data_IF_092782895180
#
_entry.id   IF_092782895180
#
_cell.length_a   1.000
_cell.length_b   1.000
_cell.length_c   1.000
_cell.angle_alpha   90.00
_cell.angle_beta   90.00
_cell.angle_gamma   90.00
#
_symmetry.space_group_name_H-M   'P 1'
#
loop_
_entity.id
_entity.type
_entity.pdbx_description
1 polymer ?
#
# COMPACT_ATOMS: atom_id res chain seq x y z
N UNK A 1 -10.60 5.69 11.38
CA UNK A 1 -11.46 5.85 12.58
C UNK A 1 -10.22 7.35 12.97
N UNK A 2 -8.97 7.18 13.17
CA UNK A 2 -7.76 7.80 13.19
C UNK A 2 -8.22 9.06 12.11
N UNK A 3 -8.16 8.78 10.74
CA UNK A 3 -8.35 9.50 10.01
C UNK A 3 -9.19 10.27 10.34
N UNK A 4 -10.60 10.05 10.83
CA UNK A 4 -11.55 11.31 10.83
C UNK A 4 -11.55 11.97 12.03
N UNK A 5 -10.69 11.29 13.29
CA UNK A 5 -10.32 11.97 14.61
C UNK A 5 -9.47 13.01 14.20
N UNK A 6 -8.44 12.85 13.24
CA UNK A 6 -7.46 13.92 12.68
C UNK A 6 -7.95 14.74 11.62
N UNK A 7 -9.28 14.99 11.36
CA UNK A 7 -9.71 16.06 10.82
C UNK A 7 -9.47 16.05 8.90
N UNK A 8 -9.21 14.49 8.26
CA UNK A 8 -8.87 14.53 6.81
C UNK A 8 -9.62 14.32 5.97
N UNK A 9 -9.64 15.92 5.29
CA UNK A 9 -10.39 15.62 4.08
C UNK A 9 -10.63 15.19 2.65
N UNK A 10 -9.36 14.54 3.32
CA UNK A 10 -9.14 13.26 1.99
C UNK A 10 -10.03 12.18 2.21
N UNK A 11 -10.29 11.71 3.40
CA UNK A 11 -11.25 10.90 4.05
C UNK A 11 -12.89 11.23 3.70
N UNK A 12 -13.22 12.61 3.25
CA UNK A 12 -14.25 13.27 3.03
C UNK A 12 -14.72 13.00 1.65
N UNK A 13 -12.91 13.40 0.60
CA UNK A 13 -13.44 13.34 -0.06
C UNK A 13 -13.90 11.79 -1.14
N UNK A 14 -13.01 11.20 -0.84
CA UNK A 14 -13.14 9.71 -0.76
C UNK A 14 -14.48 8.91 0.22
N UNK A 15 -15.22 9.72 0.61
CA UNK A 15 -16.45 9.29 0.84
C UNK A 15 -17.45 9.67 0.12
N UNK A 16 -17.24 10.56 -0.52
CA UNK A 16 -18.15 11.65 -1.74
C UNK A 16 -17.87 10.95 -2.74
N UNK A 17 -17.04 10.43 -3.31
CA UNK A 17 -16.40 9.99 -4.36
C UNK A 17 -16.90 7.98 -4.16
N UNK A 18 -17.20 7.77 -3.56
CA UNK A 18 -17.76 6.14 -3.07
C UNK A 18 -18.01 5.20 -4.45
N UNK A 19 -16.95 3.90 -4.23
CA UNK A 19 -18.07 3.48 -5.35
C UNK A 19 -18.25 1.78 -4.49
N UNK A 20 -19.16 0.55 -5.34
CA UNK A 20 -19.35 -0.47 -4.24
C UNK A 20 -18.10 -1.30 -4.62
N UNK A 21 -17.71 -1.68 -3.43
CA UNK A 21 -15.97 -2.16 -3.47
C UNK A 21 -16.64 -3.82 -2.25
N UNK A 22 -17.58 -4.40 -1.96
CA UNK A 22 -17.18 -5.77 -1.26
C UNK A 22 -16.87 -5.18 0.57
N UNK A 23 -17.62 -4.13 0.98
CA UNK A 23 -17.19 -3.33 1.90
C UNK A 23 -15.75 -2.78 2.57
N UNK A 24 -14.82 -2.36 1.79
CA UNK A 24 -13.70 -1.70 1.45
C UNK A 24 -14.84 -0.31 1.32
N UNK A 25 -13.70 0.69 1.33
CA UNK A 25 -13.70 1.68 0.77
C UNK A 25 -12.78 2.38 0.00
N UNK A 26 -13.62 1.86 -1.83
CA UNK A 26 -12.98 2.35 -3.15
C UNK A 26 -13.89 3.63 -3.21
N UNK A 27 -13.16 4.54 -4.23
CA UNK A 27 -13.50 5.35 -4.60
C UNK A 27 -13.44 5.54 -6.79
N UNK A 28 -14.28 6.53 -7.08
CA UNK A 28 -14.08 6.60 -8.30
C UNK A 28 -12.67 7.46 -8.60
N UNK A 29 -11.49 7.15 -9.28
CA UNK A 29 -9.89 7.70 -9.27
C UNK A 29 -10.24 9.50 -10.07
N UNK A 30 -10.62 9.07 -10.85
CA UNK A 30 -10.92 10.63 -11.32
C UNK A 30 -11.61 11.48 -11.02
N UNK A 31 -13.19 11.22 -10.47
CA UNK A 31 -13.76 12.02 -9.56
C UNK A 31 -12.68 12.29 -8.11
N UNK A 32 -12.62 11.12 -7.43
CA UNK A 32 -11.59 11.51 -6.59
C UNK A 32 -10.11 12.85 -6.51
N UNK A 33 -9.69 12.77 -7.57
CA UNK A 33 -8.27 13.22 -7.89
C UNK A 33 -8.74 14.42 -8.19
N UNK A 34 -10.00 14.79 -8.41
CA UNK A 34 -10.39 15.73 -9.31
C UNK A 34 -11.39 16.85 -7.72
N UNK A 35 -11.68 15.68 -7.46
CA UNK A 35 -12.16 16.59 -5.79
C UNK A 35 -11.34 17.64 -4.66
N UNK A 36 -9.86 16.40 -4.46
CA UNK A 36 -9.07 16.71 -4.03
C UNK A 36 -8.01 17.86 -4.67
N UNK A 37 -7.82 18.46 -5.49
CA UNK A 37 -7.08 18.85 -6.76
C UNK A 37 -8.19 20.22 -6.38
N UNK A 38 -9.38 20.24 -6.31
CA UNK A 38 -10.47 21.57 -6.40
C UNK A 38 -9.87 21.72 -5.11
N UNK A 39 -10.19 20.99 -4.14
CA UNK A 39 -9.41 21.51 -2.46
C UNK A 39 -8.62 21.99 -1.73
N UNK A 40 -7.78 21.81 -2.85
CA UNK A 40 -6.31 22.59 -2.67
C UNK A 40 -6.30 23.62 -3.41
N UNK A 41 -6.82 24.11 -4.79
CA UNK A 41 -6.96 24.88 -5.07
C UNK A 41 -7.82 25.76 -4.47
N UNK A 42 -8.93 25.43 -4.41
CA UNK A 42 -9.54 27.00 -3.64
C UNK A 42 -8.74 27.38 -2.07
N UNK A 43 -8.20 26.30 -1.27
CA UNK A 43 -8.10 26.63 -0.35
C UNK A 43 -7.45 27.74 -0.26
N UNK A 44 -7.69 29.51 0.84
CA UNK A 44 -6.87 30.74 0.53
C UNK A 44 -5.78 30.66 1.30
N UNK A 45 -5.09 29.72 2.20
CA UNK A 45 -4.00 29.35 2.65
C UNK A 45 -2.73 28.71 1.85
N UNK A 46 -2.96 28.20 0.82
CA UNK A 46 -2.12 27.39 -0.37
C UNK A 46 -2.00 28.12 -1.53
N UNK A 47 -1.09 28.05 -2.05
CA UNK A 47 0.16 29.03 -3.02
C UNK A 47 0.33 28.11 -3.88
N UNK A 48 -0.12 27.69 -4.96
CA UNK A 48 0.26 26.36 -5.78
C UNK A 48 1.18 26.89 -7.02
N UNK A 49 2.56 26.68 -7.30
CA UNK A 49 3.22 26.52 -7.88
C UNK A 49 3.79 24.87 -8.74
N UNK A 50 3.67 25.11 -9.94
CA UNK A 50 3.83 24.19 -11.16
C UNK A 50 4.94 23.80 -11.32
N UNK A 51 5.76 23.35 -10.52
CA UNK A 51 7.23 23.64 -11.24
C UNK A 51 7.70 22.19 -10.65
N UNK A 52 8.78 21.30 -11.44
CA UNK A 52 9.61 20.89 -10.14
C UNK A 52 10.83 21.38 -9.35
N UNK A 53 10.54 21.10 -7.96
CA UNK A 53 11.26 21.28 -7.02
C UNK A 53 12.46 20.21 -7.12
N UNK A 54 13.77 21.09 -7.30
CA UNK A 54 15.15 20.39 -7.32
C UNK A 54 15.91 20.58 -6.15
N UNK A 55 15.66 21.35 -5.52
CA UNK A 55 16.55 21.25 -4.26
C UNK A 55 15.24 21.56 -3.18
N UNK A 56 16.14 21.88 -1.65
CA UNK A 56 15.63 22.24 -0.63
C UNK A 56 16.20 23.32 0.48
N UNK A 57 15.31 24.27 0.73
CA UNK A 57 15.69 25.40 1.23
C UNK A 57 15.37 25.25 3.09
N UNK A 58 16.17 24.63 3.61
CA UNK A 58 16.61 24.10 5.30
C UNK A 58 16.26 25.54 5.48
N UNK A 59 16.05 27.22 5.01
CA UNK A 59 15.85 28.37 5.73
C UNK A 59 14.37 28.30 6.66
N UNK A 60 13.62 27.73 6.11
CA UNK A 60 12.55 27.56 6.83
C UNK A 60 12.00 25.99 6.53
N UNK A 61 10.98 25.44 7.60
CA UNK A 61 10.40 24.15 7.76
C UNK A 61 9.59 24.38 6.40
N UNK A 62 10.29 22.30 5.67
CA UNK A 62 10.07 22.25 4.73
C UNK A 62 9.28 21.00 4.82
N UNK A 63 8.39 20.43 3.95
CA UNK A 63 7.75 18.98 3.95
C UNK A 63 7.81 18.54 2.55
N UNK A 64 8.86 17.61 2.22
CA UNK A 64 9.00 16.34 1.47
C UNK A 64 7.71 15.41 1.01
N UNK A 65 6.95 15.67 0.45
CA UNK A 65 6.36 14.40 0.60
C UNK A 65 5.84 13.97 -1.24
N UNK A 66 6.64 13.97 -2.18
CA UNK A 66 6.98 13.54 -3.61
C UNK A 66 6.64 11.71 -3.90
N UNK A 67 6.53 10.93 -2.46
CA UNK A 67 6.06 9.45 -3.46
C UNK A 67 7.15 8.98 -3.69
N UNK A 68 7.09 7.43 -4.11
CA UNK A 68 7.58 6.82 -5.07
C UNK A 68 8.56 6.86 -5.66
N UNK A 69 8.45 7.73 -6.87
CA UNK A 69 9.40 8.25 -7.90
C UNK A 69 9.61 8.92 -8.16
N UNK A 70 10.37 9.50 -6.75
CA UNK A 70 11.05 10.85 -6.17
C UNK A 70 12.47 10.47 -7.21
N UNK A 71 13.20 11.06 -8.18
CA UNK A 71 13.98 11.45 -8.99
C UNK A 71 15.02 12.21 -9.30
N UNK A 72 16.18 11.95 -10.05
CA UNK A 72 16.72 13.47 -10.60
C UNK A 72 17.66 13.78 -9.52
N UNK A 73 17.61 15.36 -9.36
CA UNK A 73 18.29 16.58 -8.67
C UNK A 73 17.72 16.58 -7.46
N UNK A 74 16.22 16.21 -7.04
CA UNK A 74 15.47 15.96 -5.67
C UNK A 74 15.96 14.78 -4.67
N UNK A 75 16.28 14.00 -5.58
CA UNK A 75 16.87 12.87 -5.03
C UNK A 75 18.13 12.72 -4.58
N UNK A 76 18.94 13.33 -5.65
CA UNK A 76 20.60 13.84 -4.72
C UNK A 76 20.52 14.34 -3.78
N UNK A 77 19.58 15.69 -4.04
CA UNK A 77 19.55 16.42 -2.88
C UNK A 77 18.82 15.51 -1.44
N UNK A 78 18.08 14.79 -1.25
CA UNK A 78 17.71 14.22 -0.17
C UNK A 78 18.82 13.20 -0.07
N UNK A 79 18.87 12.35 -0.81
CA UNK A 79 20.44 11.73 -1.08
C UNK A 79 21.95 12.31 0.05
N UNK A 80 21.96 13.60 -0.08
CA UNK A 80 23.32 14.76 0.38
C UNK A 80 22.53 14.89 2.04
N UNK A 81 21.28 15.24 2.56
CA UNK A 81 20.80 15.45 3.54
C UNK A 81 20.65 14.18 4.83
N UNK A 82 20.56 13.14 3.89
CA UNK A 82 20.47 11.97 4.49
C UNK A 82 21.51 10.98 4.75
N UNK A 83 22.82 11.45 4.57
CA UNK A 83 24.29 10.39 4.17
C UNK A 83 24.11 9.73 3.18
N UNK A 84 23.82 9.59 2.20
CA UNK A 84 23.59 8.95 0.95
C UNK A 84 22.89 7.63 1.22
N UNK A 85 22.27 7.14 2.47
CA UNK A 85 21.44 5.82 2.42
C UNK A 85 19.64 5.99 2.38
N UNK A 86 19.81 5.54 0.79
CA UNK A 86 18.62 5.66 0.57
C UNK A 86 18.24 4.38 0.07
N UNK A 87 17.75 3.50 0.82
CA UNK A 87 16.89 2.62 0.25
C UNK A 87 15.79 2.15 -0.58
N UNK A 88 15.80 1.43 -1.42
CA UNK A 88 14.48 0.92 -1.99
C UNK A 88 13.97 -0.38 -2.24
N UNK A 89 12.90 -0.77 -2.75
CA UNK A 89 12.20 -1.76 -3.24
C UNK A 89 11.53 -1.66 -4.41
N UNK A 90 10.88 -2.88 -4.72
CA UNK A 90 10.34 -2.69 -5.86
C UNK A 90 9.12 -2.84 -5.84
N UNK A 91 8.33 -2.39 -6.16
CA UNK A 91 6.68 -2.52 -6.36
C UNK A 91 5.88 -3.13 -7.53
N UNK A 92 5.47 -4.72 -7.90
CA UNK A 92 4.50 -4.96 -8.37
C UNK A 92 3.22 -4.42 -8.82
N UNK A 93 3.15 -3.91 -10.18
CA UNK A 93 1.66 -3.65 -10.40
C UNK A 93 0.78 -4.79 -11.32
N UNK A 94 -0.31 -4.76 -10.77
CA UNK A 94 -1.01 -6.19 -11.51
C UNK A 94 -2.05 -5.59 -13.05
N UNK A 95 -2.12 -6.60 -14.10
CA UNK A 95 -2.49 -5.97 -14.94
C UNK A 95 -4.21 -5.71 -15.19
N UNK A 96 -4.66 -5.25 -16.54
CA UNK A 96 -5.56 -4.72 -16.70
C UNK A 96 -6.24 -5.06 -17.86
N UNK A 97 -7.45 -5.86 -18.01
CA UNK A 97 -8.28 -5.99 -19.25
C UNK A 97 -9.13 -5.25 -19.47
N UNK A 98 -9.49 -5.53 -20.42
CA UNK A 98 -11.07 -4.75 -20.81
C UNK A 98 -12.15 -6.06 -20.83
N UNK A 99 -13.52 -5.24 -19.76
CA UNK A 99 -14.90 -6.51 -19.61
C UNK A 99 -15.29 -7.09 -21.20
N UNK A 100 -14.94 -6.42 -22.27
CA UNK A 100 -15.79 -7.30 -23.63
C UNK A 100 -15.45 -8.03 -24.21
N UNK A 101 -13.79 -8.27 -23.49
CA UNK A 101 -12.77 -9.51 -23.88
C UNK A 101 -12.90 -10.93 -22.56
N UNK A 102 -13.71 -10.65 -21.52
CA UNK A 102 -14.08 -11.69 -20.55
C UNK A 102 -15.37 -13.01 -21.60
N UNK A 103 -15.11 -13.71 -20.89
CA UNK A 103 -15.59 -14.99 -21.39
C UNK A 103 -17.03 -15.36 -20.23
N UNK A 104 -18.27 -14.48 -20.47
CA UNK A 104 -19.03 -14.45 -19.06
C UNK A 104 -19.90 -15.50 -18.84
N UNK A 105 -19.70 -16.74 -20.16
CA UNK A 105 -20.17 -18.09 -19.62
C UNK A 105 -19.36 -18.79 -18.61
N UNK A 106 -17.82 -18.55 -17.93
CA UNK A 106 -16.93 -18.91 -17.14
C UNK A 106 -16.89 -17.75 -15.93
N UNK A 107 -17.23 -16.41 -16.29
CA UNK A 107 -17.16 -15.56 -14.86
C UNK A 107 -18.28 -15.42 -14.34
N UNK A 108 -18.49 -15.22 -13.14
CA UNK A 108 -19.38 -14.63 -12.49
C UNK A 108 -19.17 -13.87 -11.43
N UNK A 109 -20.13 -12.81 -11.44
CA UNK A 109 -19.69 -12.17 -10.29
C UNK A 109 -20.84 -12.15 -9.22
N UNK A 110 -19.89 -12.32 -8.10
CA UNK A 110 -20.18 -12.27 -6.58
C UNK A 110 -19.27 -11.96 -5.50
N UNK A 111 -19.81 -11.41 -4.40
CA UNK A 111 -18.91 -11.30 -3.36
C UNK A 111 -18.79 -12.32 -2.30
N UNK A 112 -17.89 -12.22 -1.83
CA UNK A 112 -17.61 -13.64 -0.73
C UNK A 112 -18.74 -13.62 0.13
N UNK A 113 -18.95 -15.20 0.77
CA UNK A 113 -20.13 -14.59 1.93
C UNK A 113 -21.33 -14.07 1.43
N UNK A 114 -21.61 -13.97 -0.03
CA UNK A 114 -23.11 -13.57 -0.33
C UNK A 114 -23.10 -12.22 0.22
N UNK A 115 -22.36 -11.22 0.79
CA UNK A 115 -22.10 -9.88 2.03
C UNK A 115 -22.00 -8.91 0.59
N UNK A 116 -23.10 -7.99 0.55
CA UNK A 116 -22.92 -6.64 -0.42
C UNK A 116 -23.68 -7.07 -2.19
N UNK A 117 -23.25 -5.90 -2.21
CA UNK A 117 -23.40 -6.22 -4.14
C UNK A 117 -22.24 -6.82 -4.53
N UNK A 118 -22.37 -7.78 -5.78
CA UNK A 118 -21.68 -8.35 -6.47
C UNK A 118 -20.36 -7.41 -7.04
N UNK A 119 -19.73 -6.84 -6.41
CA UNK A 119 -18.58 -5.80 -6.60
C UNK A 119 -16.92 -7.05 -7.37
N UNK A 120 -17.23 -7.89 -7.56
CA UNK A 120 -15.99 -8.63 -8.33
C UNK A 120 -16.66 -9.41 -9.06
N UNK A 121 -16.09 -9.48 -10.37
CA UNK A 121 -15.83 -10.52 -11.47
C UNK A 121 -14.77 -11.97 -10.29
N UNK A 122 -15.72 -12.86 -10.66
CA UNK A 122 -14.81 -14.44 -10.02
C UNK A 122 -14.61 -15.41 -12.11
N UNK A 123 -12.84 -16.01 -11.78
CA UNK A 123 -12.78 -16.71 -12.35
C UNK A 123 -12.31 -18.19 -11.89
N UNK A 124 -13.34 -18.60 -11.96
CA UNK A 124 -13.01 -19.85 -10.81
C UNK A 124 -12.39 -21.00 -11.69
N UNK A 125 -11.12 -21.76 -10.29
CA UNK A 125 -10.47 -22.91 -11.59
C UNK A 125 -10.89 -23.95 -11.46
N UNK A 126 -11.24 -24.98 -11.90
CA UNK A 126 -10.86 -26.91 -11.67
C UNK A 126 -9.61 -26.76 -11.15
N UNK A 127 -9.45 -28.40 -10.78
CA UNK A 127 -8.22 -28.54 -10.21
C UNK A 127 -7.34 -28.72 -11.28
N UNK A 128 -7.46 -28.91 -12.42
CA UNK A 128 -5.88 -29.35 -13.70
C UNK A 128 -6.11 -28.29 -14.66
N UNK A 129 -7.15 -27.11 -14.19
CA UNK A 129 -6.52 -25.72 -15.04
C UNK A 129 -5.89 -25.25 -13.94
N UNK A 130 -5.80 -24.91 -12.60
CA UNK A 130 -5.24 -24.52 -12.08
C UNK A 130 -3.35 -25.06 -11.89
N UNK A 131 -3.24 -26.28 -11.63
CA UNK A 131 -1.93 -27.03 -11.86
C UNK A 131 -1.30 -26.64 -13.15
N UNK A 132 -2.27 -26.31 -14.38
CA UNK A 132 -1.27 -26.30 -15.28
C UNK A 132 -1.07 -24.78 -15.24
N UNK A 133 -1.77 -23.84 -15.24
CA UNK A 133 -1.76 -22.35 -14.79
C UNK A 133 0.04 -22.35 -13.60
N UNK A 134 -0.52 -22.88 -12.67
CA UNK A 134 0.70 -22.66 -11.82
C UNK A 134 1.90 -23.16 -12.57
N UNK A 135 1.54 -24.50 -13.47
CA UNK A 135 2.98 -24.84 -13.46
C UNK A 135 3.83 -24.00 -15.01
N UNK A 136 2.80 -23.29 -15.68
CA UNK A 136 3.40 -22.35 -16.70
C UNK A 136 3.63 -20.83 -15.95
N UNK A 137 3.16 -20.62 -15.02
CA UNK A 137 3.55 -19.33 -14.07
C UNK A 137 4.78 -19.88 -13.57
N UNK A 138 5.34 -20.88 -13.16
CA UNK A 138 6.60 -21.09 -12.38
C UNK A 138 7.45 -21.77 -13.28
N UNK A 139 7.16 -21.45 -14.12
CA UNK A 139 8.28 -21.67 -15.69
C UNK A 139 8.34 -20.47 -16.61
N UNK A 140 7.33 -19.13 -15.84
CA UNK A 140 7.28 -18.01 -17.16
C UNK A 140 8.74 -17.01 -17.01
N UNK A 141 9.10 -16.56 -17.88
CA UNK A 141 10.55 -15.54 -17.88
C UNK A 141 9.83 -14.60 -17.79
N UNK A 142 11.31 -13.73 -16.57
CA UNK A 142 10.97 -12.76 -15.78
C UNK A 142 11.75 -11.37 -16.36
N UNK A 143 11.26 -10.37 -16.48
CA UNK A 143 11.94 -9.23 -17.05
C UNK A 143 12.98 -8.89 -16.38
N UNK A 144 14.18 -8.36 -16.92
CA UNK A 144 15.29 -8.26 -16.21
C UNK A 144 15.21 -6.93 -15.63
N UNK A 145 15.99 -6.80 -14.20
CA UNK A 145 16.00 -5.50 -13.79
C UNK A 145 17.35 -5.18 -14.11
N UNK A 146 17.39 -3.59 -14.52
CA UNK A 146 18.42 -3.26 -14.95
C UNK A 146 19.45 -2.76 -14.17
N UNK A 147 20.88 -3.04 -14.48
CA UNK A 147 22.38 -2.98 -13.57
C UNK A 147 22.67 -1.76 -12.85
N UNK A 148 21.86 -1.00 -12.68
CA UNK A 148 22.11 -0.13 -11.63
C UNK A 148 21.92 -0.43 -9.69
N UNK A 149 22.52 -1.80 -9.84
CA UNK A 149 22.02 -2.84 -8.92
C UNK A 149 23.23 -3.18 -7.89
N UNK A 150 24.18 -2.80 -8.48
CA UNK A 150 25.60 -3.42 -7.08
C UNK A 150 25.80 -2.68 -5.74
N UNK A 151 24.91 -1.75 -5.22
CA UNK A 151 25.29 -0.71 -4.27
C UNK A 151 24.57 -1.03 -2.77
N UNK A 152 23.46 -2.31 -3.26
CA UNK A 152 22.69 -2.16 -1.89
C UNK A 152 23.29 -3.75 -1.39
N UNK A 153 24.00 -3.71 -0.23
CA UNK A 153 24.10 -4.86 0.70
C UNK A 153 23.20 -5.40 1.19
N UNK A 154 23.65 -6.53 0.41
CA UNK A 154 22.41 -8.20 0.29
C UNK A 154 22.19 -8.29 1.82
N UNK A 155 20.83 -8.20 2.29
CA UNK A 155 20.40 -8.59 3.44
C UNK A 155 20.66 -10.13 2.88
N UNK A 156 21.86 -10.96 4.10
CA UNK A 156 22.08 -12.65 3.80
C UNK A 156 20.82 -13.30 3.69
N UNK A 157 20.34 -14.55 3.21
CA UNK A 157 19.45 -15.20 3.04
C UNK A 157 18.90 -16.11 4.68
N UNK A 158 17.90 -16.25 4.60
CA UNK A 158 17.12 -16.82 5.84
C UNK A 158 18.17 -18.67 5.75
N UNK A 159 18.89 -18.55 7.31
CA UNK A 159 19.52 -19.78 7.28
C UNK A 159 18.92 -20.91 7.10
N UNK A 160 17.96 -21.54 6.94
CA UNK A 160 16.67 -22.69 7.12
C UNK A 160 16.36 -22.71 5.57
N UNK A 161 16.48 -21.81 4.54
CA UNK A 161 16.23 -22.04 3.54
C UNK A 161 17.43 -22.93 2.31
N UNK A 162 17.55 -24.61 3.13
CA UNK A 162 18.56 -25.80 2.56
C UNK A 162 18.47 -25.55 1.07
N UNK A 163 19.15 -24.80 0.37
CA UNK A 163 19.63 -24.98 -0.76
C UNK A 163 19.06 -25.04 -2.44
N UNK A 164 18.92 -23.59 -2.48
CA UNK A 164 18.23 -23.11 -3.56
C UNK A 164 18.85 -21.70 -3.35
N UNK A 165 19.59 -21.11 -4.24
CA UNK A 165 20.18 -20.02 -4.97
C UNK A 165 18.96 -19.11 -4.35
N UNK A 166 18.72 -17.85 -3.76
CA UNK A 166 17.63 -17.12 -3.62
C UNK A 166 18.39 -16.28 -4.60
N UNK A 167 16.59 -15.25 -5.12
CA UNK A 167 16.62 -15.04 -5.72
C UNK A 167 16.89 -13.65 -5.27
N UNK A 168 17.82 -13.09 -5.47
CA UNK A 168 18.68 -11.71 -5.24
C UNK A 168 17.87 -10.33 -5.12
N UNK A 169 16.35 -10.44 -5.18
CA UNK A 169 15.67 -9.09 -5.28
C UNK A 169 14.55 -9.22 -3.99
N UNK A 170 15.25 -8.21 -3.28
CA UNK A 170 14.30 -7.58 -1.84
C UNK A 170 12.55 -7.31 -2.10
N UNK A 171 11.81 -8.20 -2.42
CA UNK A 171 10.87 -7.43 -3.06
C UNK A 171 10.05 -7.31 -1.86
N UNK A 172 8.84 -6.52 -1.36
CA UNK A 172 8.16 -6.47 -0.41
C UNK A 172 7.44 -7.32 -0.13
N UNK A 173 7.08 -7.71 0.81
CA UNK A 173 6.26 -8.54 0.94
C UNK A 173 4.19 -8.88 0.91
N UNK A 174 4.38 -7.42 1.46
CA UNK A 174 2.92 -6.62 1.06
C UNK A 174 2.47 -7.14 -0.01
N UNK A 175 3.48 -6.94 -1.44
CA UNK A 175 3.05 -6.80 -2.48
C UNK A 175 3.79 -8.01 -3.82
N UNK A 176 4.12 -8.88 -2.97
CA UNK A 176 4.28 -10.09 -3.84
C UNK A 176 4.39 -10.61 -4.98
N UNK A 177 5.36 -10.33 -6.43
CA UNK A 177 4.80 -10.85 -7.40
C UNK A 177 4.42 -12.08 -7.44
N UNK A 178 3.32 -12.92 -8.20
CA UNK A 178 2.58 -13.76 -8.16
C UNK A 178 3.15 -15.12 -8.87
N UNK A 179 3.88 -15.10 -9.51
CA UNK A 179 5.83 -15.73 -9.82
C UNK A 179 6.04 -16.19 -8.46
N UNK A 180 6.67 -15.60 -7.77
CA UNK A 180 7.32 -15.66 -6.78
C UNK A 180 6.60 -16.11 -5.23
N UNK A 181 5.30 -16.05 -5.38
CA UNK A 181 4.16 -16.56 -4.68
C UNK A 181 3.93 -18.22 -5.12
N UNK A 182 4.18 -18.13 -6.35
CA UNK A 182 4.41 -19.91 -7.19
C UNK A 182 5.03 -20.83 -6.90
N UNK A 183 6.23 -19.88 -7.30
CA UNK A 183 8.00 -20.43 -6.49
C UNK A 183 7.72 -20.88 -5.10
N UNK A 184 7.55 -19.74 -4.40
CA UNK A 184 7.10 -20.97 -2.27
C UNK A 184 6.58 -22.00 -2.41
N UNK A 185 5.51 -22.46 -3.70
CA UNK A 185 4.74 -23.84 -3.70
C UNK A 185 2.89 -23.33 -3.85
N UNK A 186 2.67 -24.31 -5.01
CA UNK A 186 1.46 -24.34 -5.18
C UNK A 186 0.32 -23.29 -4.62
N UNK A 187 0.34 -24.12 -3.15
CA UNK A 187 -0.90 -23.89 -2.20
C UNK A 187 -0.85 -22.68 -2.00
N UNK A 188 0.22 -22.01 -1.75
CA UNK A 188 0.80 -20.26 -1.47
C UNK A 188 -0.31 -19.54 -2.31
N UNK A 189 -0.52 -19.55 -3.65
CA UNK A 189 -1.38 -18.80 -4.04
C UNK A 189 -2.88 -19.15 -3.86
N UNK A 190 -3.33 -20.33 -3.40
CA UNK A 190 -4.69 -20.74 -2.92
C UNK A 190 -5.03 -20.13 -1.41
N UNK A 191 -4.06 -20.23 -0.82
CA UNK A 191 -4.07 -19.47 0.38
C UNK A 191 -3.98 -17.54 0.51
N UNK A 192 -3.88 -17.31 -0.78
CA UNK A 192 -3.66 -15.69 -0.97
C UNK A 192 -4.31 -15.29 -1.78
N UNK A 193 -3.67 -15.08 -3.17
CA UNK A 193 -4.86 -14.33 -4.14
C UNK A 193 -5.66 -14.63 -4.82
N UNK A 194 -5.32 -16.46 -4.90
CA UNK A 194 -6.75 -17.09 -5.60
C UNK A 194 -7.79 -18.15 -4.91
N UNK A 195 -7.02 -17.63 -3.29
CA UNK A 195 -8.12 -17.81 -2.36
C UNK A 195 -9.70 -18.40 -2.73
N UNK A 196 -10.56 -19.49 -2.50
CA UNK A 196 -11.78 -19.69 -3.07
C UNK A 196 -12.96 -19.73 -2.51
N UNK A 197 -12.14 -19.41 -0.89
CA UNK A 197 -12.99 -19.64 0.33
C UNK A 197 -14.24 -18.18 0.69
N UNK A 198 -15.43 -18.72 0.93
CA UNK A 198 -16.64 -17.63 0.69
C UNK A 198 -17.30 -17.49 -0.98
N UNK A 199 -16.49 -18.30 -1.64
CA UNK A 199 -17.56 -18.05 -2.83
C UNK A 199 -17.82 -19.76 -3.15
N UNK A 200 -19.12 -19.56 -3.96
CA UNK A 200 -19.69 -21.10 -4.57
C UNK A 200 -20.08 -20.76 -6.40
N UNK A 201 -19.11 -21.52 -7.42
CA UNK A 201 -19.33 -21.44 -8.53
C UNK A 201 -20.46 -22.07 -8.25
N UNK A 202 -21.47 -20.94 -9.54
CA UNK A 202 -23.17 -21.06 -10.15
C UNK A 202 -23.23 -22.49 -10.66
N UNK A 203 -22.04 -22.79 -11.59
CA UNK A 203 -21.88 -23.80 -12.76
C UNK A 203 -22.10 -25.42 -12.14
N UNK A 204 -21.35 -25.07 -11.05
CA UNK A 204 -21.16 -26.30 -10.46
C UNK A 204 -21.90 -26.73 -8.90
N UNK A 205 -22.34 -25.50 -8.61
CA UNK A 205 -23.01 -25.60 -7.50
C UNK A 205 -22.03 -25.76 -6.07
N UNK A 206 -20.45 -25.71 -6.10
CA UNK A 206 -19.51 -26.25 -5.85
C UNK A 206 -18.84 -24.92 -5.31
N UNK A 207 -17.28 -25.47 -4.31
CA UNK A 207 -16.23 -24.25 -3.86
C UNK A 207 -15.24 -24.44 -5.14
N UNK A 208 -15.21 -23.45 -5.79
CA UNK A 208 -14.08 -23.72 -7.13
C UNK A 208 -12.67 -24.37 -6.25
N UNK A 209 -12.16 -25.02 -6.99
CA UNK A 209 -10.61 -24.83 -6.40
C UNK A 209 -9.41 -23.82 -6.03
N UNK A 210 -9.30 -22.93 -6.57
CA UNK A 210 -8.97 -21.83 -6.60
C UNK A 210 -10.03 -20.76 -7.66
N UNK A 211 -9.41 -19.40 -7.51
CA UNK A 211 -10.36 -17.69 -8.03
C UNK A 211 -9.82 -16.78 -7.94
N UNK A 212 -9.51 -16.57 -9.47
CA UNK A 212 -8.85 -15.01 -9.39
C UNK A 212 -10.14 -14.37 -9.59
N UNK A 213 -10.23 -13.16 -8.65
CA UNK A 213 -10.97 -12.00 -8.42
C UNK A 213 -10.77 -10.93 -9.78
N UNK A 214 -11.73 -10.13 -10.19
CA UNK A 214 -11.38 -9.39 -11.07
C UNK A 214 -12.10 -8.04 -10.57
N UNK A 215 -11.32 -6.60 -10.30
CA UNK A 215 -12.12 -5.74 -9.52
C UNK A 215 -12.67 -4.52 -10.91
N UNK A 216 -13.59 -3.89 -10.78
CA UNK A 216 -13.36 -3.11 -11.63
C UNK A 216 -13.07 -1.45 -11.25
N UNK A 217 -11.87 -1.14 -12.57
CA UNK A 217 -11.26 -0.41 -12.14
C UNK A 217 -11.79 1.67 -12.50
N UNK A 218 -13.27 1.50 -13.31
CA UNK A 218 -13.91 2.44 -13.49
C UNK A 218 -15.53 2.28 -13.57
N UNK A 219 -16.17 3.71 -13.22
CA UNK A 219 -17.30 2.92 -12.97
C UNK A 219 -18.67 2.34 -13.97
N UNK A 220 -17.98 2.97 -15.33
CA UNK A 220 -18.93 2.26 -16.26
C UNK A 220 -18.59 0.51 -16.52
N UNK A 221 -17.35 0.46 -15.62
CA UNK A 221 -17.20 -1.43 -15.35
C UNK A 221 -16.63 -1.94 -16.98
N UNK A 222 -15.90 -0.99 -17.66
CA UNK A 222 -15.44 -1.59 -19.02
C UNK A 222 -13.73 -1.93 -18.77
N UNK A 223 -13.47 -1.58 -17.73
CA UNK A 223 -11.78 -1.70 -17.56
C UNK A 223 -11.86 -2.79 -15.92
N UNK A 224 -11.17 -3.87 -15.77
CA UNK A 224 -11.39 -4.50 -14.66
C UNK A 224 -9.42 -4.85 -14.31
N UNK A 225 -9.19 -4.62 -13.14
CA UNK A 225 -7.90 -5.01 -12.79
C UNK A 225 -7.96 -6.73 -12.50
N UNK A 226 -6.24 -7.63 -12.50
CA UNK A 226 -6.44 -8.55 -11.82
C UNK A 226 -6.19 -8.81 -10.57
N UNK A 227 -6.86 -8.90 -9.46
CA UNK A 227 -6.70 -8.58 -7.57
C UNK A 227 -5.64 -9.74 -7.67
N UNK A 228 -4.62 -8.95 -7.08
CA UNK A 228 -3.73 -9.84 -6.30
C UNK A 228 -2.19 -10.38 -7.40
N UNK A 229 -2.61 -9.97 -8.59
CA UNK A 229 -1.71 -10.25 -9.60
C UNK A 229 -0.44 -9.41 -9.95
N UNK A 230 0.01 -8.83 -8.99
CA UNK A 230 1.22 -8.29 -9.08
C UNK A 230 2.70 -9.21 -10.00
N UNK A 231 3.21 -8.82 -10.46
CA UNK A 231 4.30 -9.75 -11.44
C UNK A 231 5.39 -8.28 -12.12
N UNK A 232 6.57 -9.28 -11.94
CA UNK A 232 7.83 -8.98 -12.73
C UNK A 232 7.77 -9.85 -14.30
N UNK A 233 6.97 -10.47 -14.67
CA UNK A 233 6.82 -11.20 -15.65
C UNK A 233 7.09 -10.69 -17.44
N UNK A 234 7.57 -10.74 -18.45
CA UNK A 234 7.70 -10.39 -19.64
C UNK A 234 6.34 -9.91 -20.28
N UNK A 235 6.07 -9.13 -20.80
CA UNK A 235 4.77 -9.09 -21.30
C UNK A 235 4.45 -10.06 -21.66
N UNK A 236 5.22 -10.74 -22.59
CA UNK A 236 4.86 -11.84 -23.29
C UNK A 236 4.41 -13.11 -22.89
N UNK A 237 5.18 -13.22 -21.56
CA UNK A 237 4.71 -14.38 -20.54
C UNK A 237 3.24 -13.69 -19.77
N UNK A 238 3.37 -12.68 -19.43
CA UNK A 238 1.75 -12.29 -18.89
C UNK A 238 0.54 -12.19 -19.58
N UNK A 239 1.01 -11.95 -21.07
CA UNK A 239 -0.51 -12.48 -22.18
C UNK A 239 -0.37 -14.29 -22.24
N UNK A 240 0.81 -14.75 -22.47
CA UNK A 240 0.86 -16.27 -22.28
C UNK A 240 -0.08 -17.08 -20.99
N UNK A 241 0.80 -16.44 -19.92
CA UNK A 241 0.09 -17.55 -18.49
C UNK A 241 -1.37 -16.47 -18.17
N UNK A 242 -1.61 -15.60 -18.27
CA UNK A 242 -2.53 -15.22 -17.46
C UNK A 242 -3.91 -15.14 -18.63
N UNK A 243 -3.53 -15.52 -19.90
CA UNK A 243 -4.77 -16.16 -20.93
C UNK A 243 -4.89 -17.54 -20.21
N UNK A 244 -4.80 -18.38 -19.68
CA UNK A 244 -4.97 -19.56 -18.96
C UNK A 244 -5.93 -19.45 -18.09
N UNK A 245 -5.84 -17.91 -17.47
CA UNK A 245 -7.31 -17.90 -16.23
C UNK A 245 -8.17 -18.37 -17.49
N UNK A 246 -9.41 -19.27 -16.48
CA UNK A 246 -11.01 -19.09 -17.07
C UNK A 246 -11.54 -18.04 -17.07
N UNK A 247 -11.92 -17.59 -18.43
CA UNK A 247 -12.51 -16.35 -18.17
C UNK A 247 -11.50 -15.36 -19.34
N UNK A 248 -10.45 -15.76 -19.40
CA UNK A 248 -9.64 -14.34 -19.90
C UNK A 248 -8.97 -15.34 -20.90
N UNK A 249 -9.12 -16.23 -21.70
CA UNK A 249 -8.38 -16.91 -23.22
C UNK A 249 -8.56 -15.55 -24.23
N UNK A 250 -9.21 -15.18 -24.07
CA UNK A 250 -9.12 -13.86 -25.28
C UNK A 250 -9.16 -12.76 -24.53
N UNK A 251 -8.35 -12.25 -23.62
CA UNK A 251 -8.17 -11.11 -22.53
C UNK A 251 -7.88 -10.42 -23.75
N UNK A 252 -7.67 -8.44 -23.39
CA UNK A 252 -7.27 -7.61 -24.25
C UNK A 252 -6.90 -6.87 -22.83
N UNK A 253 -5.66 -6.96 -23.11
CA UNK A 253 -4.20 -6.88 -21.90
C UNK A 253 -4.22 -4.64 -22.13
N UNK A 254 -5.13 -4.24 -21.69
CA UNK A 254 -5.05 -2.81 -22.05
C UNK A 254 -3.37 -1.90 -20.96
N UNK A 255 -3.54 -2.77 -19.87
CA UNK A 255 -2.14 -2.31 -19.38
C UNK A 255 -1.76 -3.94 -18.71
N UNK A 256 -0.13 -3.93 -19.20
CA UNK A 256 0.82 -5.35 -18.90
C UNK A 256 1.26 -4.64 -17.30
N UNK A 257 1.01 -5.87 -16.43
CA UNK A 257 1.63 -5.80 -15.07
C UNK A 257 3.49 -5.34 -15.41
N UNK A 258 3.83 -4.72 -14.12
CA UNK A 258 5.22 -4.29 -14.22
C UNK A 258 5.67 -4.01 -12.98
N UNK A 259 7.39 -4.26 -12.91
CA UNK A 259 8.01 -3.79 -11.52
C UNK A 259 8.62 -2.45 -11.57
N UNK A 260 8.18 -1.34 -10.39
CA UNK A 260 8.38 -0.11 -10.44
C UNK A 260 9.51 -0.42 -9.00
N UNK A 261 10.88 0.01 -8.86
CA UNK A 261 11.46 0.79 -8.29
C UNK A 261 10.95 1.54 -7.44
N UNK A 262 10.47 1.55 -5.75
CA UNK A 262 10.21 2.17 -5.02
C UNK A 262 11.36 2.94 -4.23
N UNK A 263 11.28 4.50 -4.24
CA UNK A 263 12.28 5.30 -3.70
C UNK A 263 12.11 5.32 -2.51
N UNK A 264 12.23 5.20 -0.82
CA UNK A 264 12.16 5.43 0.50
C UNK A 264 13.48 5.66 1.41
N UNK A 265 12.97 6.32 2.54
CA UNK A 265 14.09 6.89 3.17
C UNK A 265 14.39 5.18 4.11
N UNK A 266 16.06 5.10 4.89
CA UNK A 266 16.21 4.62 6.12
C UNK A 266 15.75 5.24 7.40
N UNK A 267 14.38 5.29 7.22
CA UNK A 267 13.37 6.02 8.27
C UNK A 267 14.26 5.84 9.75
N UNK A 268 14.42 4.51 9.89
CA UNK A 268 14.74 4.73 11.58
C UNK A 268 16.12 4.92 11.76
N UNK A 269 17.31 5.08 10.42
CA UNK A 269 18.60 5.90 11.01
C UNK A 269 18.12 7.19 10.85
N UNK A 270 17.16 8.26 9.87
CA UNK A 270 17.21 9.27 9.10
C UNK A 270 16.63 10.33 10.23
N UNK A 271 14.80 9.89 10.34
CA UNK A 271 13.82 10.44 11.25
C UNK A 271 13.64 10.40 12.45
N UNK A 272 12.86 11.56 12.62
CA UNK A 272 12.21 11.26 14.88
C UNK A 272 10.89 11.06 14.44
N UNK A 273 10.22 10.99 15.44
CA UNK A 273 9.09 10.52 15.86
C UNK A 273 8.24 11.67 15.82
N UNK A 274 8.92 12.74 15.12
CA UNK A 274 8.21 13.90 14.69
C UNK A 274 8.07 13.93 12.80
N UNK A 275 8.72 13.00 12.73
CA UNK A 275 8.70 12.86 10.51
C UNK A 275 9.76 14.08 10.42
N UNK A 276 10.51 14.53 10.98
CA UNK A 276 11.78 15.11 10.66
C UNK A 276 13.05 14.63 10.64
N UNK A 277 13.71 14.68 9.60
CA UNK A 277 15.19 14.36 9.61
C UNK A 277 16.27 14.63 11.34
N UNK A 278 16.78 13.95 11.65
CA UNK A 278 17.45 13.89 12.67
C UNK A 278 18.70 15.25 13.01
N UNK A 279 19.23 15.50 11.67
CA UNK A 279 19.91 15.98 11.08
C UNK A 279 19.86 17.55 10.75
N UNK A 280 18.78 17.39 9.83
CA UNK A 280 18.69 18.38 9.13
C UNK A 280 16.43 18.85 9.57
N UNK A 281 16.67 19.33 11.62
CA UNK A 281 15.51 19.36 11.80
C UNK A 281 14.16 20.17 11.06
N UNK A 282 14.42 21.34 10.27
CA UNK A 282 13.71 21.92 9.36
C UNK A 282 13.54 20.89 8.14
N UNK A 283 13.66 19.82 8.02
CA UNK A 283 13.16 19.16 6.59
C UNK A 283 12.34 17.90 7.32
N UNK A 284 11.21 18.10 6.82
CA UNK A 284 10.00 17.03 7.02
C UNK A 284 9.95 15.77 5.76
N UNK A 285 9.83 14.66 6.55
CA UNK A 285 9.08 14.37 5.27
C UNK A 285 7.56 13.18 5.56
N UNK A 286 6.75 13.56 4.11
CA UNK A 286 5.59 12.52 4.32
C UNK A 286 5.35 11.55 3.26
N UNK A 287 4.17 10.64 3.82
CA UNK A 287 3.72 9.62 2.66
C UNK A 287 4.78 8.52 2.40
N UNK A 288 4.51 7.97 1.55
CA UNK A 288 5.37 6.61 0.76
C UNK A 288 6.67 6.80 1.09
N UNK A 289 7.20 7.79 0.74
CA UNK A 289 9.27 8.49 0.86
C UNK A 289 9.58 7.87 2.34
N UNK A 290 8.60 7.51 3.32
CA UNK A 290 9.20 7.52 4.79
C UNK A 290 8.86 6.10 4.95
N UNK A 291 8.23 5.36 4.32
CA UNK A 291 8.45 3.97 4.85
C UNK A 291 6.73 3.37 5.02
N UNK A 292 5.92 4.69 5.08
CA UNK A 292 4.31 4.27 5.23
C UNK A 292 4.07 3.95 3.46
N UNK A 293 2.89 2.62 4.00
CA UNK A 293 2.43 2.19 2.73
C UNK A 293 1.61 1.88 2.23
N UNK A 294 0.24 2.37 1.60
CA UNK A 294 -1.01 2.49 1.19
C UNK A 294 -1.74 3.90 1.26
N UNK A 295 -2.59 4.17 0.82
CA UNK A 295 -3.29 5.67 0.45
C UNK A 295 -3.38 6.06 1.48
N UNK A 296 -4.12 5.42 2.78
CA UNK A 296 -4.44 6.26 3.85
C UNK A 296 -3.19 5.88 4.77
N UNK A 297 -2.24 5.45 5.24
CA UNK A 297 -1.24 5.66 5.58
C UNK A 297 -0.29 6.89 5.60
N UNK A 298 -0.50 7.24 3.75
CA UNK A 298 0.39 8.32 3.32
C UNK A 298 -0.45 9.23 3.58
N UNK A 299 -1.67 9.32 3.75
CA UNK A 299 -2.66 10.39 3.78
C UNK A 299 -2.49 10.86 5.40
N UNK A 300 -1.92 9.67 6.32
CA UNK A 300 -2.01 10.04 7.70
C UNK A 300 -1.13 10.42 8.05
N UNK A 301 0.06 9.78 7.41
CA UNK A 301 2.05 10.16 7.35
C UNK A 301 1.85 11.79 7.22
N UNK A 302 1.26 12.55 6.04
CA UNK A 302 1.21 13.87 5.43
C UNK A 302 0.34 14.35 6.47
N UNK A 303 -1.05 14.22 7.57
CA UNK A 303 -1.30 14.91 8.64
C UNK A 303 -0.84 14.77 10.08
N UNK A 304 -0.23 13.63 10.22
CA UNK A 304 0.78 13.67 11.35
C UNK A 304 2.31 15.00 11.25
N UNK A 305 2.61 14.37 9.81
CA UNK A 305 4.08 15.35 9.52
C UNK A 305 3.47 17.05 9.79
N UNK A 306 2.60 17.01 8.65
CA UNK A 306 2.08 18.80 9.31
C UNK A 306 1.78 19.42 10.29
N UNK A 307 0.98 18.28 11.59
CA UNK A 307 1.14 18.41 12.85
C UNK A 307 1.92 18.97 13.39
N UNK A 308 3.47 18.23 12.75
CA UNK A 308 4.73 18.39 13.72
C UNK A 308 5.55 19.54 13.29
N UNK A 309 5.16 20.05 11.74
CA UNK A 309 5.45 21.22 11.35
C UNK A 309 4.48 22.07 12.26
N UNK A 310 3.77 22.23 11.79
CA UNK A 310 2.65 23.34 12.42
C UNK A 310 3.23 23.25 14.06
N UNK A 311 3.34 22.80 14.94
CA UNK A 311 3.84 22.27 16.24
C UNK A 311 5.72 23.34 15.92
N UNK A 312 6.27 22.95 15.04
CA UNK A 312 7.76 23.49 15.18
C UNK A 312 7.25 25.32 15.32
N UNK A 313 6.65 25.33 13.93
CA UNK A 313 6.47 26.84 13.89
C UNK A 313 5.78 27.48 14.71
N UNK A 314 5.19 26.99 16.10
CA UNK A 314 4.85 27.52 16.92
C UNK A 314 5.95 27.59 18.58
N UNK A 315 7.01 26.92 18.16
CA UNK A 315 7.87 26.86 18.98
C UNK A 315 7.64 25.46 19.81
N UNK A 316 6.95 24.68 19.69
CA UNK A 316 6.06 23.80 19.84
C UNK A 316 6.64 21.97 19.62
N UNK A 317 7.14 21.08 20.49
CA UNK A 317 7.39 19.34 20.06
C UNK A 317 6.09 19.09 20.15
N UNK A 318 5.20 18.29 19.18
CA UNK A 318 4.38 17.04 19.29
C UNK A 318 4.65 16.12 19.53
N UNK A 319 4.29 15.22 20.72
CA UNK A 319 4.38 13.69 21.01
C UNK A 319 3.61 12.98 19.85
N UNK A 320 4.08 11.99 19.74
CA UNK A 320 3.91 10.52 18.44
C UNK A 320 2.52 10.42 18.98
N UNK A 321 1.61 9.78 18.20
CA UNK A 321 0.22 9.27 18.64
C UNK A 321 0.97 7.78 19.71
N UNK A 322 0.21 7.50 20.54
CA UNK A 322 0.48 6.43 21.46
C UNK A 322 0.39 5.38 20.49
N UNK A 323 1.66 4.07 21.03
CA UNK A 323 2.26 3.08 19.90
C UNK A 323 0.84 1.90 19.97
N UNK A 324 0.23 1.89 20.97
CA UNK A 324 -1.39 1.10 20.49
C UNK A 324 -2.22 1.76 19.56
N UNK A 325 -1.87 2.97 18.87
CA UNK A 325 -2.73 3.24 17.74
C UNK A 325 -2.35 2.96 16.64
N UNK A 326 -2.92 2.60 15.61
CA UNK A 326 -2.36 2.40 14.33
C UNK A 326 -1.38 3.50 13.81
N UNK A 327 -2.09 4.45 13.96
CA UNK A 327 -0.73 5.98 13.52
C UNK A 327 0.54 6.08 14.15
N UNK A 328 0.44 5.45 15.27
CA UNK A 328 1.59 5.59 16.64
C UNK A 328 2.31 3.90 16.59
N UNK A 329 1.84 2.97 16.05
CA UNK A 329 2.50 1.92 15.30
C UNK A 329 3.36 2.20 14.58
N UNK A 330 2.90 2.78 13.24
CA UNK A 330 3.75 3.54 12.35
C UNK A 330 4.87 3.83 12.37
N UNK A 331 4.27 5.13 13.12
CA UNK A 331 5.63 6.16 13.44
C UNK A 331 6.62 5.46 14.41
N UNK A 332 6.33 4.75 15.05
CA UNK A 332 7.08 3.33 15.57
C UNK A 332 7.84 2.70 15.10
N UNK A 333 7.51 2.07 13.93
CA UNK A 333 8.08 1.35 12.76
C UNK A 333 9.11 2.06 12.26
N UNK A 334 8.51 3.47 11.52
CA UNK A 334 9.75 4.37 10.99
C UNK A 334 10.77 4.91 12.04
N UNK A 335 10.88 4.59 13.69
CA UNK A 335 12.13 5.26 14.25
C UNK A 335 12.63 3.94 15.19
N UNK A 336 11.84 2.90 14.91
CA UNK A 336 12.90 1.75 15.84
C UNK A 336 13.74 0.99 14.62
N UNK A 337 14.93 1.15 15.37
CA UNK A 337 16.46 0.51 14.39
C UNK A 337 15.81 -0.81 14.30
N UNK A 338 16.27 -0.36 12.72
CA UNK A 338 16.25 -2.48 11.90
C UNK A 338 16.91 -1.95 11.14
N UNK A 339 17.99 -3.39 10.95
CA UNK A 339 18.92 -3.36 9.74
C UNK A 339 18.34 -3.71 8.31
N UNK A 340 16.83 -4.28 8.61
CA UNK A 340 16.44 -4.74 7.19
C UNK A 340 14.98 -4.28 7.10
N UNK A 341 15.00 -2.84 7.67
CA UNK A 341 13.74 -1.50 7.02
C UNK A 341 13.02 -2.08 5.88
N UNK A 342 12.13 -2.09 6.16
CA UNK A 342 11.38 -2.11 5.07
C UNK A 342 9.68 -1.31 5.06
N UNK A 343 9.07 -0.97 3.96
CA UNK A 343 7.89 0.06 4.86
C UNK A 343 6.67 -0.58 4.88
N UNK A 344 5.67 -0.08 5.66
CA UNK A 344 4.75 -0.97 6.31
C UNK A 344 3.24 -0.21 5.98
N UNK A 345 2.52 -1.37 5.85
CA UNK A 345 0.92 -0.39 5.67
C UNK A 345 0.27 -1.00 6.96
N UNK A 346 -0.40 -0.51 7.10
CA UNK A 346 -1.67 -0.76 8.59
C UNK A 346 -1.95 -2.22 8.40
N UNK A 347 -1.63 -2.61 9.58
CA UNK A 347 -1.97 -4.11 9.78
C UNK A 347 -2.76 -4.27 11.14
N UNK A 348 -3.16 -4.93 11.66
CA UNK A 348 -3.47 -5.64 13.43
C UNK A 348 -2.12 -6.02 14.07
N UNK A 349 -1.43 -6.56 12.86
CA UNK A 349 -0.19 -7.15 14.32
C UNK A 349 0.76 -6.59 14.50
N UNK A 350 1.17 -5.36 13.89
CA UNK A 350 1.84 -4.26 14.35
C UNK A 350 1.40 -3.62 15.59
N UNK A 351 0.44 -3.80 16.27
CA UNK A 351 -0.70 -3.64 17.44
C UNK A 351 0.18 -4.36 18.35
N UNK A 352 0.49 -3.85 19.87
CA UNK A 352 0.62 -4.27 20.73
C UNK A 352 -0.45 -5.34 21.12
N UNK A 353 -0.39 -6.61 21.83
CA UNK A 353 -1.15 -7.66 22.25
C UNK A 353 -2.18 -6.94 23.90
N UNK A 354 -3.58 -7.14 23.54
CA UNK A 354 -4.22 -7.11 24.67
C UNK A 354 -3.48 -7.70 25.74
N UNK A 355 -3.49 -7.65 26.81
CA UNK A 355 -3.61 -7.80 28.22
C UNK A 355 -4.97 -9.05 28.22
N UNK A 356 -5.99 -9.03 27.97
CA UNK A 356 -7.56 -9.26 28.22
C UNK A 356 -7.32 -10.27 26.70
N UNK A 357 -6.39 -10.98 26.14
CA UNK A 357 -6.77 -11.41 24.65
C UNK A 357 -7.92 -12.31 24.36
N UNK A 358 -8.91 -11.74 23.48
CA UNK A 358 -9.81 -12.92 23.09
C UNK A 358 -9.32 -13.84 22.38
N UNK A 359 -9.86 -15.14 22.67
CA UNK A 359 -9.25 -16.20 21.59
C UNK A 359 -10.53 -15.94 20.08
N UNK A 360 -11.58 -15.55 20.51
CA UNK A 360 -11.88 -15.56 19.28
C UNK A 360 -11.28 -14.43 18.29
N UNK A 361 -10.43 -14.53 16.78
CA UNK A 361 -10.12 -13.27 16.07
C UNK A 361 -11.30 -11.93 15.78
N UNK A 362 -12.03 -12.24 15.72
CA UNK A 362 -13.25 -11.14 15.46
C UNK A 362 -13.18 -10.05 15.90
N UNK A 363 -13.40 -10.36 17.53
CA UNK A 363 -13.90 -9.94 18.95
C UNK A 363 -11.93 -9.61 19.53
N UNK A 364 -10.90 -10.32 19.02
CA UNK A 364 -9.67 -9.51 19.63
C UNK A 364 -9.32 -8.52 18.95
N UNK A 365 -9.51 -8.15 16.89
CA UNK A 365 -9.65 -7.60 16.38
C UNK A 365 -10.49 -5.91 16.91
N UNK A 366 -11.78 -6.21 16.89
CA UNK A 366 -12.72 -5.39 17.74
C UNK A 366 -12.37 -4.70 18.87
N UNK A 367 -11.99 -5.58 19.64
CA UNK A 367 -10.82 -5.03 21.25
C UNK A 367 -10.02 -4.24 20.98
N UNK A 368 -8.65 -4.27 19.89
CA UNK A 368 -7.58 -3.75 19.70
C UNK A 368 -8.09 -2.38 19.08
N UNK A 369 -8.83 -2.68 18.33
CA UNK A 369 -9.26 -1.53 17.62
C UNK A 369 -9.48 -0.34 17.98
N UNK A 370 -10.51 -0.93 19.19
CA UNK A 370 -11.43 -0.17 20.14
C UNK A 370 -10.86 0.42 21.16
N UNK A 371 -9.86 0.10 21.60
CA UNK A 371 -8.33 0.15 22.69
C UNK A 371 -7.71 1.45 21.65
N UNK A 372 -7.50 0.94 20.21
CA UNK A 372 -6.75 2.13 19.66
C UNK A 372 -7.28 3.31 19.26
N UNK A 373 -8.54 3.68 18.89
CA UNK A 373 -9.08 4.50 19.11
C UNK A 373 -9.57 5.56 20.41
N UNK A 374 -9.53 5.04 21.42
CA UNK A 374 -9.39 5.53 22.82
C UNK A 374 -8.36 6.18 23.09
N UNK A 375 -7.33 5.73 22.93
CA UNK A 375 -5.58 5.95 23.06
C UNK A 375 -5.63 7.26 21.99
N UNK A 376 -5.93 7.06 20.59
CA UNK A 376 -5.73 8.28 19.45
C UNK A 376 -6.32 9.29 20.37
N UNK A 377 -7.70 9.53 20.24
CA UNK A 377 -8.81 10.37 21.34
C UNK A 377 -8.33 11.20 22.11
N UNK A 378 -7.56 10.42 23.27
CA UNK A 378 -6.97 10.92 23.85
C UNK A 378 -6.09 11.95 23.63
N UNK A 379 -4.68 11.14 22.88
CA UNK A 379 -3.95 12.09 22.25
C UNK A 379 -4.57 12.74 21.32
N UNK A 380 -5.09 12.98 20.87
CA UNK A 380 -5.86 14.25 19.77
C UNK A 380 -6.75 15.57 20.73
N UNK A 381 -7.28 14.66 21.77
CA UNK A 381 -7.87 16.19 22.85
C UNK A 381 -6.46 16.82 23.85
N UNK A 382 -5.34 16.29 24.08
CA UNK A 382 -4.41 16.88 24.69
C UNK A 382 -3.48 17.90 23.87
N UNK A 383 -3.61 17.41 22.80
CA UNK A 383 -3.14 18.56 21.32
C UNK A 383 -3.80 19.44 21.01
N UNK A 384 -5.19 19.29 20.89
CA UNK A 384 -5.95 20.58 21.13
C UNK A 384 -6.20 21.69 22.45
N UNK A 385 -6.62 20.58 23.59
CA UNK A 385 -6.07 21.26 24.79
C UNK A 385 -4.91 22.53 25.10
N UNK A 386 -3.49 21.90 24.52
CA UNK A 386 -2.46 22.67 24.19
C UNK A 386 -2.28 23.52 23.75
N UNK A 387 -3.53 23.93 22.33
CA UNK A 387 -3.08 24.93 21.21
C UNK A 387 -4.12 25.87 21.78
N UNK A 388 -5.11 25.58 22.39
CA UNK A 388 -5.96 26.57 22.92
C UNK A 388 -5.11 27.32 24.08
N UNK A 389 -4.29 26.66 24.82
CA UNK A 389 -3.71 27.25 26.02
C UNK A 389 -2.30 28.45 25.42
N UNK A 390 -1.59 27.62 24.27
CA UNK A 390 -0.88 29.03 23.55
C UNK A 390 -1.04 29.80 22.71
N UNK A 391 -2.87 29.83 22.59
CA UNK A 391 -3.02 30.52 21.69
C UNK A 391 -4.25 32.04 22.95
N UNK A 392 -4.01 31.93 24.60
CA UNK A 392 -4.46 32.83 25.16
C UNK A 392 -3.30 33.24 25.86
N UNK A 393 -2.15 33.05 25.78
CA UNK A 393 -0.93 34.29 25.93
C UNK A 393 -0.64 34.93 25.02
#
# INVERSE_FOLDING_TARGET
>A
AEMKLLGSHLLKAAEATRVAAGGALAVDRDAFSAEVTRMVEECPGITIHREEATSIDESEPVLVATGPLTEGALAEEIGRLTGGERLHFYDAVAPIVTAESLDYEKVFAASRYGRGEADYLNCPFNKEEYEAFYAALASAERAPLHDFDEGAEQAAPDPDARGKKADAVTVYEGCMPIEIMAARGADTMRYGPLRPVGLTDPRTGHRPWANVQLRAENKERTLYNIVGFQTNLKWGEQKRVFSMIPGLEHAEFVRYGVMHRNTFLDSPRVLTAQLCLKEHPNVFFAGQITGFEGYMESAACGLLAARSLYARLNGRALPPPPADTMCGALVRHLTTENKNFQPMGANMGILPPLENRPRDKRQRYLAQAARAVASFQGWVDEQEAGENLAGSL
#
